data_IF_184753609507
#
_entry.id   IF_184753609507
#
_cell.length_a   1.000
_cell.length_b   1.000
_cell.length_c   1.000
_cell.angle_alpha   90.00
_cell.angle_beta   90.00
_cell.angle_gamma   90.00
#
_symmetry.space_group_name_H-M   'P 1'
#
loop_
_entity.id
_entity.type
_entity.pdbx_description
1 polymer ?
#
# COMPACT_ATOMS: atom_id res chain seq x y z
N UNK A 1 7.43 17.21 8.89
CA UNK A 1 6.97 17.12 7.21
C UNK A 1 7.79 15.85 6.63
N UNK A 2 6.96 14.95 6.95
CA UNK A 2 8.20 13.59 6.85
C UNK A 2 7.70 13.17 5.05
N UNK A 3 7.66 13.56 4.47
CA UNK A 3 7.32 13.44 2.83
C UNK A 3 8.42 12.89 2.46
N UNK A 4 9.55 13.26 2.86
CA UNK A 4 10.72 12.32 2.11
C UNK A 4 11.02 11.59 2.95
N UNK A 5 10.96 10.85 3.99
CA UNK A 5 10.82 9.68 4.51
C UNK A 5 9.74 8.52 4.30
N UNK A 6 8.54 9.03 4.01
CA UNK A 6 7.60 8.39 3.13
C UNK A 6 7.88 7.95 1.82
N UNK A 7 8.28 8.70 1.21
CA UNK A 7 9.11 8.34 -0.02
C UNK A 7 9.95 7.58 -0.27
N UNK A 8 11.22 7.90 0.46
CA UNK A 8 12.18 7.06 0.71
C UNK A 8 11.35 5.09 1.10
N UNK A 9 11.00 5.50 1.89
CA UNK A 9 10.32 3.57 2.32
C UNK A 9 9.32 3.36 1.41
N UNK A 10 8.78 4.66 1.07
CA UNK A 10 8.03 3.71 -0.35
C UNK A 10 8.59 3.22 -1.64
N UNK A 11 9.58 3.82 -1.84
CA UNK A 11 10.90 2.89 -2.88
C UNK A 11 12.16 1.73 -2.38
N UNK A 12 11.98 2.31 -1.61
CA UNK A 12 12.70 1.17 -0.97
C UNK A 12 11.76 -0.11 -0.68
N UNK A 13 11.17 -0.27 -1.11
CA UNK A 13 9.53 -1.59 -0.61
C UNK A 13 9.41 -2.17 -2.19
N UNK A 14 9.78 -1.16 -3.03
CA UNK A 14 9.43 -1.66 -4.86
C UNK A 14 11.02 -2.38 -4.81
N UNK A 15 12.35 -1.93 -4.08
CA UNK A 15 13.55 -2.29 -4.27
C UNK A 15 13.44 -3.44 -3.54
N UNK A 16 12.78 -3.59 -2.64
CA UNK A 16 13.16 -4.92 -1.62
C UNK A 16 12.06 -6.09 -2.36
N UNK A 17 10.61 -5.60 -3.06
CA UNK A 17 9.92 -6.69 -4.00
C UNK A 17 10.16 -6.68 -5.08
N UNK A 18 11.24 -6.35 -5.40
CA UNK A 18 11.99 -6.69 -6.81
C UNK A 18 12.58 -7.97 -6.78
N UNK A 19 13.40 -8.06 -5.45
CA UNK A 19 14.17 -8.87 -5.21
C UNK A 19 13.72 -10.54 -4.54
N UNK A 20 12.69 -10.08 -4.00
CA UNK A 20 11.92 -11.15 -2.98
C UNK A 20 10.04 -10.85 -3.36
N UNK A 21 9.68 -10.94 -4.20
CA UNK A 21 8.37 -10.88 -4.95
C UNK A 21 7.47 -11.07 -3.92
N UNK A 22 6.23 -10.17 -3.80
CA UNK A 22 5.07 -10.53 -2.47
C UNK A 22 4.18 -11.59 -3.30
N UNK A 23 2.90 -11.55 -3.12
CA UNK A 23 1.62 -12.71 -4.31
C UNK A 23 1.19 -11.50 -3.90
N UNK A 24 1.08 -11.02 -5.47
CA UNK A 24 0.42 -10.30 -6.08
C UNK A 24 -1.32 -10.53 -6.31
N UNK A 25 -1.71 -11.94 -6.33
CA UNK A 25 -2.71 -12.51 -6.74
C UNK A 25 -3.81 -12.57 -5.32
N UNK A 26 -2.67 -12.59 -4.33
CA UNK A 26 -3.47 -12.17 -2.81
C UNK A 26 -3.93 -10.94 -2.54
N UNK A 27 -3.14 -9.67 -3.01
CA UNK A 27 -3.25 -8.49 -2.75
C UNK A 27 -4.26 -7.85 -3.61
N UNK A 28 -4.67 -8.58 -5.00
CA UNK A 28 -5.79 -8.45 -5.91
C UNK A 28 -6.64 -8.93 -5.51
N UNK A 29 -7.00 -10.21 -4.83
CA UNK A 29 -7.94 -10.84 -4.18
C UNK A 29 -8.73 -9.80 -3.03
N UNK A 30 -7.74 -8.93 -2.11
CA UNK A 30 -7.71 -8.19 -1.23
C UNK A 30 -8.92 -6.99 -1.19
N UNK A 31 -8.30 -6.78 -2.42
CA UNK A 31 -8.73 -5.27 -3.27
C UNK A 31 -10.04 -5.65 -4.01
N UNK A 32 -10.42 -6.62 -4.17
CA UNK A 32 -11.24 -6.89 -5.26
C UNK A 32 -10.87 -6.51 -6.52
N UNK A 33 -10.55 -7.02 -6.92
CA UNK A 33 -9.29 -6.07 -8.08
C UNK A 33 -9.69 -4.55 -8.67
N UNK A 34 -9.80 -3.83 -7.11
CA UNK A 34 -10.55 -2.80 -7.61
C UNK A 34 -9.67 -1.66 -7.80
N UNK A 35 -8.32 -1.91 -8.16
CA UNK A 35 -7.19 -1.18 -8.67
C UNK A 35 -7.76 -0.16 -10.16
N UNK A 36 -7.30 1.04 -9.86
CA UNK A 36 -7.37 2.14 -11.05
C UNK A 36 -6.65 2.33 -12.46
N UNK A 37 -5.36 1.35 -11.93
CA UNK A 37 -4.61 1.36 -12.67
C UNK A 37 -4.00 2.26 -12.82
N UNK A 38 -2.23 2.68 -14.07
CA UNK A 38 -1.12 3.47 -13.77
C UNK A 38 -1.99 4.85 -14.27
N UNK A 39 -2.07 6.13 -13.04
CA UNK A 39 -2.59 6.98 -13.65
C UNK A 39 -1.81 8.07 -14.79
N UNK A 40 -0.97 7.59 -15.32
CA UNK A 40 0.06 8.17 -16.69
C UNK A 40 -0.95 7.73 -17.76
N UNK A 41 -1.63 6.83 -17.72
CA UNK A 41 -2.48 5.89 -19.29
C UNK A 41 -4.02 6.66 -18.61
N UNK A 42 -4.34 6.43 -17.63
CA UNK A 42 -5.89 7.13 -17.45
C UNK A 42 -6.34 8.94 -17.25
N UNK A 43 -6.42 9.45 -18.87
CA UNK A 43 -6.19 10.56 -18.78
C UNK A 43 -7.10 11.29 -17.19
N UNK A 44 -6.31 12.27 -16.75
CA UNK A 44 -7.08 13.51 -15.93
C UNK A 44 -8.28 12.50 -14.94
N UNK A 45 -7.58 11.64 -14.32
CA UNK A 45 -8.40 11.14 -13.07
C UNK A 45 -7.68 11.37 -12.25
N UNK A 46 -8.04 12.06 -11.69
CA UNK A 46 -7.84 12.62 -10.03
C UNK A 46 -8.27 11.90 -9.23
N UNK A 47 -7.15 11.16 -8.55
CA UNK A 47 -6.83 10.06 -7.28
C UNK A 47 -8.20 10.85 -6.29
N UNK A 48 -8.77 9.86 -5.87
CA UNK A 48 -9.94 9.91 -4.60
C UNK A 48 -9.19 10.39 -3.41
N UNK A 49 -10.24 10.95 -2.68
CA UNK A 49 -10.01 11.73 -1.44
C UNK A 49 -9.12 10.57 -0.42
N UNK A 50 -8.34 11.15 0.57
CA UNK A 50 -7.83 9.83 1.35
C UNK A 50 -8.83 9.22 2.33
N UNK A 51 -10.11 9.92 2.62
CA UNK A 51 -11.24 9.27 3.04
C UNK A 51 -11.65 8.19 1.89
N UNK A 52 -12.43 8.74 0.98
CA UNK A 52 -12.73 7.84 -0.18
C UNK A 52 -11.84 6.32 -0.36
N UNK A 53 -10.78 6.75 -0.30
CA UNK A 53 -9.57 5.75 -0.46
C UNK A 53 -9.58 4.27 0.20
N UNK A 54 -9.77 4.93 1.63
CA UNK A 54 -9.54 4.22 2.83
C UNK A 54 -11.17 3.28 2.91
N UNK A 55 -12.06 3.89 2.75
CA UNK A 55 -13.37 3.58 2.44
C UNK A 55 -13.07 2.54 0.98
N UNK A 56 -12.62 2.93 0.47
CA UNK A 56 -12.43 1.56 -0.96
C UNK A 56 -11.69 0.27 -0.48
N UNK A 57 -11.01 0.71 0.74
CA UNK A 57 -9.80 -0.41 0.82
C UNK A 57 -8.48 0.22 1.13
N UNK A 58 -8.24 1.04 0.39
CA UNK A 58 -6.92 1.58 0.17
C UNK A 58 -5.80 2.83 1.65
N UNK A 59 -4.84 2.39 1.62
CA UNK A 59 -4.10 3.28 2.53
C UNK A 59 -3.86 4.57 2.55
N UNK A 60 -4.02 5.19 1.36
CA UNK A 60 -3.70 6.33 0.47
C UNK A 60 -4.45 6.05 -0.97
N UNK A 61 -4.86 7.59 -1.80
CA UNK A 61 -5.15 7.34 -2.83
C UNK A 61 -4.05 6.78 -3.81
N UNK A 62 -2.99 7.43 -3.78
CA UNK A 62 -2.09 6.43 -4.47
C UNK A 62 -1.65 5.17 -4.65
N UNK A 63 -2.28 4.70 -3.55
CA UNK A 63 -2.24 2.89 -3.37
C UNK A 63 -3.23 2.18 -4.63
N UNK A 64 -4.10 2.92 -4.77
CA UNK A 64 -5.42 2.63 -5.87
C UNK A 64 -4.56 2.22 -7.00
N UNK A 65 -3.65 2.69 -7.45
CA UNK A 65 -2.96 2.64 -9.07
C UNK A 65 -2.90 1.30 -9.44
N UNK A 66 -1.90 0.51 -8.47
CA UNK A 66 -1.62 -0.71 -8.52
C UNK A 66 -1.15 -1.70 -7.34
N UNK A 67 -1.08 -3.21 -7.46
CA UNK A 67 -0.86 -3.74 -6.22
C UNK A 67 0.64 -3.11 -5.60
N UNK A 68 1.11 -3.04 -6.71
CA UNK A 68 3.17 -2.25 -5.96
C UNK A 68 2.68 -1.23 -5.19
N UNK A 69 2.27 -0.35 -5.90
CA UNK A 69 2.17 0.96 -5.28
C UNK A 69 1.28 1.10 -3.83
N UNK A 70 0.00 0.21 -3.61
CA UNK A 70 -0.31 -0.52 -2.53
C UNK A 70 0.24 -0.70 -1.41
N UNK A 71 1.10 -1.83 -2.31
CA UNK A 71 2.53 -2.68 -1.04
C UNK A 71 3.05 -1.60 -0.77
N UNK A 72 3.90 -0.25 -1.37
CA UNK A 72 4.59 0.59 -0.89
C UNK A 72 4.40 1.03 -0.21
N UNK A 73 3.11 1.93 -0.25
CA UNK A 73 2.28 2.93 0.48
C UNK A 73 1.70 2.28 1.98
N UNK A 74 1.36 1.45 1.59
CA UNK A 74 0.96 0.31 2.98
C UNK A 74 2.25 0.30 4.04
N UNK A 75 3.22 -0.29 3.45
CA UNK A 75 4.56 -0.30 4.29
C UNK A 75 5.00 1.26 4.47
N UNK A 76 5.02 1.57 3.61
CA UNK A 76 5.40 3.52 4.05
C UNK A 76 4.67 4.18 4.90
N UNK A 77 3.65 4.69 4.86
CA UNK A 77 2.64 4.95 5.62
C UNK A 77 2.83 4.22 7.17
N UNK A 78 2.50 2.99 7.75
CA UNK A 78 3.01 2.15 8.66
C UNK A 78 4.42 2.42 9.42
N UNK A 79 5.16 2.61 8.94
CA UNK A 79 6.54 3.11 9.15
C UNK A 79 6.96 4.39 9.36
N UNK A 80 6.23 5.56 8.79
CA UNK A 80 6.35 6.69 9.06
C UNK A 80 5.57 7.08 10.43
N UNK A 81 4.43 6.86 10.12
CA UNK A 81 3.32 7.52 10.29
C UNK A 81 2.35 6.35 10.94
N UNK A 82 2.68 5.38 12.07
CA UNK A 82 1.74 4.57 12.69
C UNK A 82 0.56 4.84 13.34
N UNK A 83 0.36 6.13 13.50
CA UNK A 83 -0.87 6.72 14.14
C UNK A 83 -2.06 6.31 12.89
N UNK A 84 -1.73 7.10 12.01
CA UNK A 84 -2.15 7.52 10.69
C UNK A 84 -2.51 6.01 10.17
N UNK A 85 -1.74 5.34 10.18
CA UNK A 85 -1.52 3.56 9.52
C UNK A 85 -2.82 3.05 11.02
N UNK A 86 -3.38 2.47 11.86
CA UNK A 86 -3.91 2.26 12.83
C UNK A 86 -5.49 2.90 12.65
N UNK A 87 -5.68 4.22 12.34
CA UNK A 87 -6.46 4.98 12.41
C UNK A 87 -7.31 4.40 11.09
N UNK A 88 -6.94 4.38 10.13
CA UNK A 88 -7.02 3.82 8.76
C UNK A 88 -7.29 1.92 8.77
N UNK A 89 -6.55 1.46 9.48
CA UNK A 89 -6.64 0.06 9.83
C UNK A 89 -8.32 -0.15 10.86
N UNK A 90 -8.57 0.97 11.31
CA UNK A 90 -9.66 1.06 12.61
C UNK A 90 -10.85 1.16 11.32
N UNK A 91 -10.46 1.96 10.43
CA UNK A 91 -12.00 2.41 9.41
C UNK A 91 -12.22 1.60 8.33
N UNK A 92 -11.13 0.78 8.37
CA UNK A 92 -11.29 -0.53 6.99
C UNK A 92 -10.90 -1.77 7.10
N UNK A 93 -11.28 -2.60 7.64
CA UNK A 93 -10.63 -4.09 7.76
C UNK A 93 -10.42 -4.26 6.32
N UNK A 94 -10.01 -4.05 5.44
CA UNK A 94 -9.61 -4.02 4.33
C UNK A 94 -8.21 -3.84 4.31
N UNK A 95 -7.78 -2.49 4.55
CA UNK A 95 -7.00 -1.99 5.12
C UNK A 95 -6.18 -2.16 6.03
N UNK A 96 -7.19 -3.27 7.63
CA UNK A 96 -5.71 -3.75 8.18
C UNK A 96 -5.43 -4.88 7.96
N UNK A 97 -6.02 -5.65 6.64
CA UNK A 97 -5.44 -7.19 6.47
C UNK A 97 -4.79 -6.86 5.45
N UNK A 98 -4.63 -5.73 4.73
CA UNK A 98 -3.40 -5.41 3.90
C UNK A 98 -2.11 -5.14 4.67
N UNK A 99 -2.25 -4.10 5.77
CA UNK A 99 -0.67 -4.25 6.72
C UNK A 99 -0.45 -5.43 7.07
N UNK A 100 -1.54 -6.61 7.56
CA UNK A 100 -1.24 -7.42 8.37
C UNK A 100 -0.59 -8.65 7.20
N UNK A 101 -0.85 -8.25 5.74
CA UNK A 101 -0.49 -9.28 4.88
C UNK A 101 1.01 -8.76 4.57
N UNK A 102 1.39 -7.23 4.77
CA UNK A 102 2.22 -6.70 4.29
C UNK A 102 3.40 -6.97 5.31
N UNK A 103 3.23 -6.83 6.47
CA UNK A 103 3.83 -7.42 7.54
C UNK A 103 4.57 -8.53 7.63
N UNK A 104 3.43 -9.61 7.41
CA UNK A 104 4.25 -11.13 7.08
C UNK A 104 4.99 -11.38 5.78
N UNK A 105 4.65 -10.60 4.97
CA UNK A 105 5.69 -10.59 3.79
C UNK A 105 6.81 -10.20 4.09
N UNK A 106 7.19 -8.68 4.49
CA UNK A 106 8.42 -8.03 5.38
C UNK A 106 9.17 -9.30 6.54
N UNK A 107 8.34 -9.55 7.33
CA UNK A 107 8.93 -10.37 7.97
C UNK A 107 9.50 -11.54 7.54
N UNK A 108 8.88 -11.93 6.31
CA UNK A 108 9.84 -13.13 5.54
C UNK A 108 10.53 -12.75 4.53
N UNK A 109 11.21 -11.85 4.06
CA UNK A 109 12.62 -11.38 3.64
C UNK A 109 13.30 -11.29 4.38
N UNK A 110 13.28 -11.24 5.78
CA UNK A 110 14.61 -10.88 6.48
C UNK A 110 14.85 -12.45 7.63
N UNK A 111 13.86 -13.31 6.80
CA UNK A 111 14.47 -14.68 7.66
C UNK A 111 14.61 -15.32 6.59
N UNK A 112 14.74 -14.86 5.49
CA UNK A 112 14.94 -15.65 4.11
C UNK A 112 16.90 -15.03 3.86
N UNK A 113 17.41 -14.59 4.69
CA UNK A 113 18.50 -13.82 4.87
C UNK A 113 19.65 -14.56 5.44
#
# INVERSE_FOLDING_TARGET
>A
DDTVLRLLHHEMTHLIACDHPFDEHAWRAVSDDAYVGDVRNVGDVALPTPEEAVEAGFITPYAMTTPWEDLAETLAVSAVDREAALERAEASPTVRRKIELALVWLAGVWVSD
#
